data_IF_282149618725
#
_entry.id   IF_282149618725
#
_cell.length_a   1.000
_cell.length_b   1.000
_cell.length_c   1.000
_cell.angle_alpha   90.00
_cell.angle_beta   90.00
_cell.angle_gamma   90.00
#
_symmetry.space_group_name_H-M   'P 1'
#
loop_
_entity.id
_entity.type
_entity.pdbx_description
1 polymer ?
#
# COMPACT_ATOMS: atom_id res chain seq x y z
N UNK A 1 -13.13 -24.41 7.69
CA UNK A 1 -12.60 -23.96 7.93
C UNK A 1 -11.68 -25.67 7.66
N UNK A 2 -11.89 -26.49 8.31
CA UNK A 2 -11.43 -27.96 7.89
C UNK A 2 -11.05 -28.39 6.60
N UNK A 3 -12.35 -28.18 5.56
CA UNK A 3 -11.80 -28.16 4.49
C UNK A 3 -10.66 -27.68 3.85
N UNK A 4 -10.24 -26.37 4.31
CA UNK A 4 -9.11 -26.05 3.58
C UNK A 4 -7.73 -26.29 3.76
N UNK A 5 -7.69 -26.84 5.69
CA UNK A 5 -6.27 -27.50 6.29
C UNK A 5 -6.09 -28.62 5.35
N UNK A 6 -7.46 -29.50 4.36
CA UNK A 6 -7.22 -30.71 3.77
C UNK A 6 -6.60 -30.53 3.05
N UNK A 7 -7.05 -29.50 2.08
CA UNK A 7 -6.50 -29.48 0.65
C UNK A 7 -5.18 -28.57 0.72
N UNK A 8 -4.94 -27.48 1.11
CA UNK A 8 -4.28 -26.52 1.57
C UNK A 8 -3.16 -26.56 2.81
N UNK A 9 -2.25 -26.99 2.54
CA UNK A 9 -1.19 -26.34 3.81
C UNK A 9 -1.32 -24.63 3.97
N UNK A 10 -2.00 -24.39 5.27
CA UNK A 10 -2.58 -23.22 5.34
C UNK A 10 -2.73 -22.76 6.70
N UNK A 11 -2.52 -20.92 6.87
CA UNK A 11 -3.12 -20.23 7.74
C UNK A 11 -4.47 -19.72 7.51
N UNK A 12 -5.24 -20.11 8.30
CA UNK A 12 -6.92 -19.57 7.97
C UNK A 12 -6.93 -18.65 9.22
N UNK A 13 -7.51 -17.29 8.76
CA UNK A 13 -7.69 -16.29 9.41
C UNK A 13 -9.08 -16.27 10.33
N UNK A 14 -9.25 -15.13 10.68
CA UNK A 14 -10.68 -15.21 11.44
C UNK A 14 -11.90 -14.94 10.67
N UNK A 15 -13.00 -15.55 10.55
CA UNK A 15 -14.27 -14.73 9.84
C UNK A 15 -14.57 -13.68 9.54
N UNK A 16 -14.32 -12.39 8.95
CA UNK A 16 -15.01 -10.99 8.70
C UNK A 16 -16.17 -10.64 8.09
N UNK A 17 -17.35 -11.09 8.17
CA UNK A 17 -18.35 -10.98 7.69
C UNK A 17 -18.79 -12.06 7.02
N UNK A 18 -18.67 -12.47 5.55
CA UNK A 18 -18.56 -13.41 4.40
C UNK A 18 -17.17 -13.46 3.59
N UNK A 19 -16.23 -13.19 4.34
CA UNK A 19 -15.07 -13.65 3.65
C UNK A 19 -13.95 -14.14 5.00
N UNK A 20 -13.24 -15.07 4.28
CA UNK A 20 -12.31 -16.19 5.09
C UNK A 20 -11.09 -15.66 4.81
N UNK A 21 -9.89 -14.88 5.00
CA UNK A 21 -8.85 -15.04 4.85
C UNK A 21 -8.19 -16.30 4.79
N UNK A 22 -7.33 -16.61 4.17
CA UNK A 22 -6.19 -18.07 4.18
C UNK A 22 -4.52 -17.31 3.47
N UNK A 23 -3.78 -17.68 4.40
CA UNK A 23 -2.31 -17.63 4.15
C UNK A 23 -1.79 -19.07 3.67
N UNK A 24 -1.46 -19.46 2.40
CA UNK A 24 -0.73 -20.05 1.76
C UNK A 24 0.63 -19.67 1.50
N UNK A 25 1.70 -20.41 2.36
CA UNK A 25 3.28 -20.43 2.42
C UNK A 25 3.76 -20.65 1.07
N UNK A 26 4.70 -20.16 0.44
CA UNK A 26 4.88 -20.20 -0.59
C UNK A 26 6.53 -19.86 -1.29
N UNK A 27 7.37 -20.50 -1.52
CA UNK A 27 9.15 -20.61 -1.51
C UNK A 27 9.42 -19.43 -2.71
N UNK A 28 9.02 -19.27 -3.51
CA UNK A 28 9.24 -18.59 -5.20
C UNK A 28 9.03 -17.54 -5.01
N UNK A 29 9.50 -16.19 -5.43
CA UNK A 29 8.91 -14.82 -5.38
C UNK A 29 7.98 -15.17 -7.04
N UNK A 30 8.19 -15.72 -7.67
CA UNK A 30 7.53 -15.26 -8.82
C UNK A 30 6.78 -17.28 -8.76
N UNK A 31 5.62 -17.34 -9.32
CA UNK A 31 4.59 -18.38 -9.13
C UNK A 31 4.81 -19.50 -10.57
N UNK A 32 5.60 -20.20 -11.18
CA UNK A 32 5.65 -20.71 -12.09
C UNK A 32 4.12 -20.97 -12.97
N UNK A 33 3.86 -20.93 -14.27
CA UNK A 33 2.75 -21.16 -14.96
C UNK A 33 1.71 -22.42 -14.77
N UNK A 34 2.92 -23.35 -14.85
CA UNK A 34 2.08 -24.87 -14.53
C UNK A 34 1.98 -25.17 -12.67
N UNK A 35 2.46 -24.47 -11.86
CA UNK A 35 2.22 -24.37 -10.21
C UNK A 35 0.96 -23.62 -10.37
N UNK A 36 0.74 -22.29 -11.31
CA UNK A 36 -0.41 -21.89 -11.23
C UNK A 36 -2.18 -22.08 -11.07
N UNK A 37 -1.81 -23.25 -12.73
CA UNK A 37 -2.74 -24.26 -13.05
C UNK A 37 -3.28 -24.75 -12.23
N UNK A 38 -2.16 -25.68 -11.37
CA UNK A 38 -2.50 -26.51 -10.16
C UNK A 38 -2.87 -26.52 -9.18
N UNK A 39 -2.58 -24.91 -8.96
CA UNK A 39 -3.46 -23.89 -7.50
C UNK A 39 -4.77 -23.66 -7.94
N UNK A 40 -5.03 -23.09 -9.28
CA UNK A 40 -6.30 -22.73 -9.81
C UNK A 40 -7.28 -23.92 -9.51
N UNK A 41 -6.51 -25.61 -10.12
CA UNK A 41 -7.22 -26.27 -10.49
C UNK A 41 -8.07 -27.26 -8.90
N UNK A 42 -6.84 -27.41 -7.81
CA UNK A 42 -7.06 -27.93 -6.91
C UNK A 42 -8.15 -26.49 -5.87
N UNK A 43 -8.12 -25.32 -5.98
CA UNK A 43 -9.39 -24.54 -5.98
C UNK A 43 -10.28 -24.49 -6.34
N UNK A 44 -10.78 -24.60 -7.03
CA UNK A 44 -11.73 -25.55 -8.26
C UNK A 44 -12.20 -26.28 -7.87
N UNK A 45 -11.56 -27.94 -7.32
CA UNK A 45 -12.14 -28.79 -7.14
C UNK A 45 -12.30 -28.70 -5.28
N UNK A 46 -11.57 -27.49 -4.57
CA UNK A 46 -12.17 -27.52 -3.06
C UNK A 46 -13.66 -26.59 -3.10
N UNK A 47 -13.99 -25.75 -3.94
CA UNK A 47 -15.07 -25.35 -4.08
C UNK A 47 -16.31 -26.56 -4.57
N UNK A 48 -15.88 -26.97 -5.37
CA UNK A 48 -17.02 -27.73 -5.26
C UNK A 48 -17.44 -28.89 -4.64
N UNK A 49 -16.26 -29.10 -3.96
CA UNK A 49 -16.19 -29.91 -2.52
C UNK A 49 -17.37 -29.58 -1.54
N UNK A 50 -16.91 -27.79 -1.06
CA UNK A 50 -17.79 -27.53 0.18
C UNK A 50 -19.37 -26.97 -0.53
N UNK A 51 -19.15 -26.64 -1.95
CA UNK A 51 -20.61 -26.97 -2.36
C UNK A 51 -21.22 -28.15 -2.12
N UNK A 52 -20.99 -28.82 -2.32
CA UNK A 52 -21.54 -30.37 -2.23
C UNK A 52 -22.20 -30.53 -0.87
N UNK A 53 -21.12 -30.03 0.22
CA UNK A 53 -20.96 -30.56 1.53
C UNK A 53 -22.04 -29.86 2.50
N UNK A 54 -22.10 -28.22 1.98
CA UNK A 54 -23.22 -27.44 2.56
C UNK A 54 -24.16 -26.72 1.80
N UNK A 55 -24.34 -27.06 0.36
CA UNK A 55 -25.19 -26.67 -0.05
C UNK A 55 -25.05 -24.92 -0.25
N UNK A 56 -23.68 -23.89 -0.26
CA UNK A 56 -23.31 -22.62 -0.31
C UNK A 56 -22.73 -23.00 -1.45
N UNK A 57 -22.70 -21.51 -1.98
CA UNK A 57 -21.81 -21.35 -2.96
C UNK A 57 -20.40 -20.24 -2.67
N UNK A 58 -19.49 -20.89 -2.51
CA UNK A 58 -18.28 -20.41 -2.77
C UNK A 58 -17.95 -19.88 -3.68
N UNK A 59 -16.47 -18.63 -3.58
CA UNK A 59 -16.00 -18.21 -4.22
C UNK A 59 -14.49 -17.53 -3.71
N UNK A 60 -13.21 -18.44 -4.85
CA UNK A 60 -12.03 -18.24 -4.17
C UNK A 60 -11.22 -17.29 -4.68
N UNK A 61 -10.53 -16.21 -4.36
CA UNK A 61 -9.84 -15.52 -4.87
C UNK A 61 -8.37 -15.60 -4.30
N UNK A 62 -7.25 -15.70 -5.37
CA UNK A 62 -5.86 -15.90 -5.33
C UNK A 62 -5.10 -14.88 -5.65
N UNK A 63 -4.44 -14.08 -4.88
CA UNK A 63 -3.42 -13.13 -4.97
C UNK A 63 -1.95 -13.31 -5.36
N UNK A 64 -0.86 -12.79 -5.89
CA UNK A 64 0.14 -13.43 -6.04
C UNK A 64 1.03 -13.56 -4.98
N UNK A 65 1.79 -14.62 -5.49
CA UNK A 65 3.32 -14.54 -4.18
C UNK A 65 3.36 -13.54 -3.95
N UNK A 66 3.63 -12.92 -2.64
CA UNK A 66 4.22 -11.52 -1.94
C UNK A 66 5.49 -11.93 -0.42
N UNK A 67 6.30 -11.29 -0.20
CA UNK A 67 7.03 -11.19 0.59
C UNK A 67 5.77 -11.06 1.91
N UNK A 68 6.44 -11.87 3.38
CA UNK A 68 5.19 -11.74 4.47
C UNK A 68 4.53 -10.75 4.75
N UNK A 69 5.97 -9.58 4.72
CA UNK A 69 5.26 -8.48 5.28
C UNK A 69 4.25 -7.45 4.47
N UNK A 70 4.05 -8.03 2.92
CA UNK A 70 3.24 -7.70 1.80
C UNK A 70 2.00 -8.23 1.94
N UNK A 71 1.53 -9.38 2.78
CA UNK A 71 0.52 -10.33 2.79
C UNK A 71 -0.78 -9.66 2.24
N UNK A 72 -0.90 -8.56 3.15
CA UNK A 72 -1.99 -7.28 2.80
C UNK A 72 -2.52 -7.12 1.48
N UNK A 73 -0.98 -7.18 0.64
CA UNK A 73 -1.01 -6.96 -1.13
C UNK A 73 -2.06 -8.11 -1.36
N UNK A 74 -1.36 -9.30 -1.22
CA UNK A 74 -1.78 -10.15 -1.50
C UNK A 74 -3.09 -10.71 -1.57
N UNK A 75 -3.78 -10.18 -0.49
CA UNK A 75 -5.27 -9.78 0.26
C UNK A 75 -5.85 -9.08 -0.51
N UNK A 76 -5.72 -7.96 -1.08
CA UNK A 76 -5.74 -7.06 -1.52
C UNK A 76 -6.15 -7.11 -3.02
N UNK A 77 -5.16 -8.06 -3.73
CA UNK A 77 -4.88 -8.66 -4.98
C UNK A 77 -6.24 -9.78 -5.41
N UNK A 78 -6.21 -10.71 -4.12
CA UNK A 78 -7.82 -11.67 -4.22
C UNK A 78 -8.75 -11.32 -4.24
N UNK A 79 -8.93 -10.15 -3.47
CA UNK A 79 -10.39 -9.64 -3.02
C UNK A 79 -10.83 -9.18 -4.46
N UNK A 80 -9.30 -7.94 -5.49
CA UNK A 80 -9.98 -7.53 -6.49
C UNK A 80 -9.94 -8.43 -7.62
N UNK A 81 -9.27 -9.83 -7.45
CA UNK A 81 -9.49 -11.09 -8.39
C UNK A 81 -11.01 -11.23 -8.53
N UNK A 82 -11.67 -11.25 -7.47
CA UNK A 82 -13.06 -11.51 -6.80
C UNK A 82 -14.16 -11.10 -7.50
N UNK A 83 -13.62 -9.39 -7.29
CA UNK A 83 -14.57 -8.56 -7.80
C UNK A 83 -14.98 -8.62 -8.96
N UNK A 84 -13.41 -8.42 -10.23
CA UNK A 84 -13.54 -8.04 -11.04
C UNK A 84 -13.92 -9.55 -12.01
N UNK A 85 -14.05 -10.64 -11.17
CA UNK A 85 -14.49 -12.25 -11.89
C UNK A 85 -16.39 -12.01 -11.52
N UNK A 86 -16.81 -12.80 -11.98
CA UNK A 86 -18.15 -13.93 -11.80
C UNK A 86 -17.69 -15.61 -11.57
N UNK A 87 -16.81 -15.60 -11.74
CA UNK A 87 -16.06 -17.45 -11.86
C UNK A 87 -16.10 -17.36 -9.86
N UNK A 88 -16.00 -18.68 -9.92
CA UNK A 88 -16.34 -19.96 -8.52
C UNK A 88 -14.21 -19.86 -8.20
N UNK A 89 -13.33 -19.25 -9.38
CA UNK A 89 -12.28 -19.32 -8.58
C UNK A 89 -11.64 -17.92 -9.62
N UNK A 90 -10.76 -17.35 -9.30
CA UNK A 90 -9.93 -16.08 -9.56
C UNK A 90 -8.42 -15.80 -9.41
N UNK A 91 -7.86 -15.95 -10.57
CA UNK A 91 -6.46 -15.35 -9.92
C UNK A 91 -5.91 -14.01 -10.37
N UNK A 92 -5.09 -13.53 -9.92
CA UNK A 92 -4.57 -11.75 -10.09
C UNK A 92 -4.22 -12.02 -11.09
N UNK A 93 -3.37 -12.57 -11.62
CA UNK A 93 -3.13 -12.86 -13.00
C UNK A 93 -3.74 -12.96 -14.36
N UNK A 94 -4.72 -13.87 -14.15
CA UNK A 94 -5.93 -13.45 -15.00
C UNK A 94 -7.01 -12.52 -15.14
N UNK A 95 -6.76 -11.19 -14.15
CA UNK A 95 -6.81 -10.64 -14.53
C UNK A 95 -6.34 -8.95 -15.92
N UNK A 96 -7.16 -8.59 -16.75
CA UNK A 96 -6.13 -7.37 -17.63
C UNK A 96 -5.56 -6.13 -16.74
N UNK A 97 -5.68 -6.39 -15.07
CA UNK A 97 -5.29 -5.34 -14.19
C UNK A 97 -4.29 -5.32 -13.64
N UNK A 98 -3.01 -5.65 -14.73
CA UNK A 98 -1.48 -5.90 -13.47
C UNK A 98 -1.00 -4.65 -14.04
N UNK A 99 -0.72 -3.92 -12.45
CA UNK A 99 0.04 -2.33 -12.74
C UNK A 99 1.28 -3.02 -12.64
N UNK A 100 2.23 -3.69 -13.88
CA UNK A 100 3.71 -4.25 -13.85
C UNK A 100 4.29 -3.31 -14.25
N UNK A 101 5.27 -2.88 -12.58
CA UNK A 101 6.29 -2.06 -12.60
C UNK A 101 7.48 -2.42 -13.44
N UNK A 102 7.93 -1.80 -14.80
CA UNK A 102 8.87 -2.08 -15.25
C UNK A 102 10.49 -2.55 -14.75
N UNK A 103 11.16 -3.63 -14.96
CA UNK A 103 12.41 -3.99 -14.78
C UNK A 103 12.64 -3.71 -13.00
N UNK A 104 13.92 -2.55 -12.52
CA UNK A 104 14.70 -2.19 -11.68
C UNK A 104 13.48 -1.46 -10.72
N UNK A 105 12.28 -1.21 -11.38
CA UNK A 105 11.55 -0.09 -10.51
C UNK A 105 11.43 -0.30 -8.90
N UNK A 106 11.80 0.18 -8.05
CA UNK A 106 12.41 0.59 -6.41
C UNK A 106 10.96 0.58 -5.89
N UNK A 107 9.83 -0.37 -5.67
CA UNK A 107 9.16 -0.67 -5.36
C UNK A 107 8.66 -0.41 -3.84
N UNK A 108 9.83 -1.31 -3.03
CA UNK A 108 10.09 -0.99 -1.44
C UNK A 108 10.58 -0.08 -1.19
N UNK A 109 11.38 0.90 -1.66
CA UNK A 109 11.66 2.18 -1.45
C UNK A 109 10.36 3.44 -1.44
N UNK A 110 9.79 2.96 -2.76
CA UNK A 110 8.25 4.23 -2.90
C UNK A 110 7.69 4.02 -1.63
N UNK A 111 6.97 2.53 -1.24
CA UNK A 111 6.27 2.32 -0.04
C UNK A 111 6.74 2.77 1.41
N UNK A 112 7.96 2.09 1.53
CA UNK A 112 8.67 2.65 3.08
C UNK A 112 8.92 4.16 3.12
N UNK A 113 8.95 4.64 2.00
CA UNK A 113 9.05 6.22 2.00
C UNK A 113 7.44 6.87 2.69
N UNK A 114 6.50 5.99 2.40
CA UNK A 114 4.95 6.55 2.67
C UNK A 114 4.62 5.91 3.84
N UNK A 115 5.47 4.93 4.29
CA UNK A 115 5.15 4.68 5.40
C UNK A 115 5.85 5.55 6.37
N UNK A 116 6.89 5.83 5.94
CA UNK A 116 7.69 6.48 7.05
C UNK A 116 7.05 7.90 7.36
N UNK A 117 6.53 8.40 6.10
CA UNK A 117 5.78 9.78 5.87
C UNK A 117 4.67 10.03 6.84
N UNK A 118 3.39 8.76 7.09
CA UNK A 118 2.37 8.42 7.51
C UNK A 118 2.64 7.89 9.18
N UNK A 119 4.08 7.50 9.56
CA UNK A 119 4.37 7.78 10.99
C UNK A 119 5.21 9.02 11.38
N UNK A 120 5.23 10.22 10.14
CA UNK A 120 5.95 11.03 11.34
C UNK A 120 7.57 11.46 11.21
N UNK A 121 8.20 10.12 10.58
CA UNK A 121 9.98 10.23 10.97
C UNK A 121 10.11 10.86 9.70
N UNK A 122 11.10 12.16 9.95
CA UNK A 122 11.31 13.04 9.18
C UNK A 122 12.45 12.32 8.98
N UNK A 123 13.36 11.69 9.55
CA UNK A 123 15.14 11.99 9.52
C UNK A 123 14.91 10.55 8.31
N UNK A 124 13.96 9.52 8.69
CA UNK A 124 14.03 7.70 7.67
C UNK A 124 13.07 8.09 6.20
N UNK A 125 12.33 9.22 6.19
CA UNK A 125 11.52 9.39 5.23
C UNK A 125 12.26 10.33 4.25
N UNK A 126 13.13 10.93 4.57
CA UNK A 126 14.25 12.12 4.14
C UNK A 126 15.16 10.75 3.65
N UNK A 127 16.26 10.54 3.88
CA UNK A 127 17.02 9.43 3.62
C UNK A 127 16.03 8.14 2.75
N UNK A 128 15.08 7.79 2.40
CA UNK A 128 14.57 7.40 1.97
C UNK A 128 13.88 7.86 0.28
N UNK A 129 13.63 8.79 0.88
CA UNK A 129 13.17 10.06 -0.53
C UNK A 129 14.53 10.31 -1.38
N UNK A 130 15.79 10.43 -0.53
CA UNK A 130 16.73 10.67 -1.13
C UNK A 130 17.45 9.58 -1.72
N UNK A 131 17.23 8.47 -1.38
CA UNK A 131 17.39 7.26 -2.08
C UNK A 131 17.30 6.87 -3.49
N UNK A 132 15.71 7.58 -3.41
CA UNK A 132 14.40 6.88 -4.75
C UNK A 132 14.56 8.10 -5.36
N UNK A 133 15.02 9.46 -4.91
CA UNK A 133 15.71 10.42 -5.80
C UNK A 133 16.94 10.27 -6.89
N UNK A 134 18.26 9.37 -5.74
CA UNK A 134 19.22 8.82 -6.41
C UNK A 134 19.17 8.05 -7.37
N UNK A 135 18.57 6.87 -7.36
CA UNK A 135 17.79 5.77 -7.93
C UNK A 135 17.41 6.39 -9.32
N UNK A 136 16.68 7.53 -9.23
CA UNK A 136 15.79 8.00 -10.74
C UNK A 136 17.13 8.62 -11.27
N UNK A 137 18.04 9.38 -11.13
CA UNK A 137 19.46 9.58 -11.49
C UNK A 137 20.39 8.71 -12.17
N UNK A 138 20.42 7.45 -11.25
CA UNK A 138 21.09 6.38 -11.63
C UNK A 138 20.78 5.33 -12.92
N UNK A 139 19.24 5.82 -13.19
CA UNK A 139 18.93 5.40 -13.93
C UNK A 139 18.82 5.55 -15.42
N UNK A 140 19.21 6.97 -15.16
CA UNK A 140 19.29 8.20 -16.53
C UNK A 140 18.16 8.53 -17.05
N UNK A 141 16.90 8.44 -15.87
CA UNK A 141 15.49 9.24 -15.90
C UNK A 141 15.76 10.22 -16.72
N UNK A 142 15.29 10.59 -17.39
CA UNK A 142 14.99 12.37 -18.48
C UNK A 142 13.90 13.44 -17.41
N UNK A 143 14.91 14.88 -17.46
CA UNK A 143 14.44 15.32 -16.62
C UNK A 143 13.08 15.52 -16.29
N UNK A 144 12.08 15.57 -17.38
CA UNK A 144 10.65 15.63 -17.69
C UNK A 144 9.72 14.57 -16.60
N UNK A 145 10.34 13.35 -16.80
CA UNK A 145 9.69 12.12 -15.93
C UNK A 145 10.21 12.20 -14.37
N UNK A 146 11.38 13.03 -14.10
CA UNK A 146 11.95 13.11 -12.95
C UNK A 146 10.84 14.31 -11.95
N UNK A 147 10.46 15.56 -12.74
CA UNK A 147 9.49 16.23 -12.53
C UNK A 147 8.15 15.72 -12.16
N UNK A 148 8.17 14.67 -13.48
CA UNK A 148 6.24 14.12 -12.82
C UNK A 148 6.30 13.33 -11.82
N UNK A 149 7.36 12.47 -11.76
CA UNK A 149 7.64 11.51 -10.03
C UNK A 149 8.16 12.06 -9.04
N UNK A 150 8.35 13.24 -9.03
CA UNK A 150 8.46 13.87 -7.28
C UNK A 150 7.62 14.88 -7.22
N UNK A 151 6.61 15.25 -8.34
CA UNK A 151 5.39 15.63 -8.30
C UNK A 151 3.94 14.54 -8.17
N UNK A 152 4.35 13.54 -8.66
CA UNK A 152 3.41 12.96 -7.83
C UNK A 152 3.82 11.98 -6.00
N UNK A 153 5.02 12.24 -5.71
CA UNK A 153 5.05 11.64 -4.35
C UNK A 153 4.71 12.50 -3.50
N UNK A 154 5.03 14.07 -3.74
CA UNK A 154 5.09 15.39 -2.93
C UNK A 154 3.08 15.00 -2.45
N UNK A 155 2.64 15.07 -4.26
CA UNK A 155 1.38 15.06 -4.02
C UNK A 155 0.34 14.02 -2.94
N UNK A 156 1.26 12.75 -3.12
CA UNK A 156 0.64 11.31 -2.67
C UNK A 156 0.74 11.69 -1.15
N UNK A 157 2.35 12.44 -0.35
CA UNK A 157 2.25 12.38 0.94
C UNK A 157 1.77 13.73 1.54
N UNK A 158 1.25 14.78 0.82
CA UNK A 158 0.15 15.58 1.35
C UNK A 158 -0.97 14.69 1.81
N UNK A 159 -1.45 14.45 0.39
CA UNK A 159 -2.44 13.52 0.83
C UNK A 159 -2.93 12.80 2.12
N UNK A 160 -1.59 11.54 2.46
CA UNK A 160 -1.04 10.96 3.71
C UNK A 160 -1.51 11.75 4.74
N UNK A 161 -0.47 13.26 4.82
CA UNK A 161 -0.37 13.71 5.71
C UNK A 161 -1.89 14.68 5.95
N UNK A 162 -3.00 15.30 5.00
CA UNK A 162 -4.40 15.52 5.43
C UNK A 162 -5.38 14.30 5.84
N UNK A 163 -5.40 13.25 5.31
CA UNK A 163 -6.10 12.13 6.04
C UNK A 163 -5.53 12.08 7.29
N UNK A 164 -4.45 11.82 7.66
CA UNK A 164 -4.00 11.12 9.16
C UNK A 164 -3.70 12.20 9.81
N UNK A 165 -3.25 13.81 9.52
CA UNK A 165 -3.11 14.80 9.97
C UNK A 165 -4.35 15.19 10.50
N UNK A 166 -5.17 15.27 9.98
CA UNK A 166 -6.69 16.10 10.11
C UNK A 166 -6.75 17.35 10.04
N UNK A 167 -5.90 18.11 8.85
CA UNK A 167 -5.86 18.68 8.17
C UNK A 167 -7.02 19.30 7.34
N UNK A 168 -7.29 20.93 6.83
CA UNK A 168 -8.31 21.04 6.00
C UNK A 168 -7.46 21.20 4.54
N UNK A 169 -7.77 20.25 3.07
CA UNK A 169 -6.92 20.48 2.21
C UNK A 169 -7.66 21.92 1.59
N UNK A 170 -6.84 22.61 1.11
CA UNK A 170 -7.39 23.72 0.47
C UNK A 170 -6.77 23.77 -1.34
N UNK A 171 -7.80 23.59 -2.44
CA UNK A 171 -7.40 23.36 -4.20
C UNK A 171 -6.23 24.14 -4.43
N UNK A 172 -6.52 25.36 -3.61
CA UNK A 172 -5.35 26.74 -4.20
C UNK A 172 -3.79 26.51 -3.40
N UNK A 173 -4.16 25.88 -2.45
CA UNK A 173 -2.56 25.80 -1.58
C UNK A 173 -1.06 24.64 -2.65
N UNK A 174 -1.84 24.69 -3.77
CA UNK A 174 -0.36 23.72 -4.67
C UNK A 174 -0.27 24.77 -5.90
N UNK A 175 -1.14 25.85 -6.29
CA UNK A 175 -0.58 26.31 -7.23
C UNK A 175 0.06 26.94 -8.52
N UNK A 176 1.32 26.67 -7.04
CA UNK A 176 2.85 27.21 -7.40
C UNK A 176 3.73 26.00 -7.69
N UNK A 177 3.13 24.62 -7.30
CA UNK A 177 3.91 23.15 -7.45
C UNK A 177 4.63 22.91 -8.88
N UNK A 178 3.26 22.75 -9.90
CA UNK A 178 4.10 23.13 -11.05
C UNK A 178 4.80 23.98 -11.84
N UNK A 179 4.51 25.05 -11.86
CA UNK A 179 5.37 26.29 -11.97
C UNK A 179 7.02 25.89 -11.92
N UNK A 180 7.21 25.81 -10.10
CA UNK A 180 8.40 25.70 -9.55
C UNK A 180 9.09 24.40 -10.28
N UNK A 181 8.56 23.17 -10.06
CA UNK A 181 8.90 22.04 -10.93
C UNK A 181 9.55 22.17 -12.09
N UNK A 182 8.66 22.84 -12.80
CA UNK A 182 9.19 23.01 -14.27
C UNK A 182 10.11 24.08 -14.38
N UNK A 183 10.37 25.03 -13.79
CA UNK A 183 11.45 25.97 -13.97
C UNK A 183 13.13 25.58 -13.62
N UNK A 184 12.61 24.07 -12.63
CA UNK A 184 14.02 23.67 -11.97
C UNK A 184 14.83 22.81 -13.24
N UNK A 185 15.83 23.17 -13.64
CA UNK A 185 16.90 23.05 -14.18
C UNK A 185 17.62 21.54 -14.40
N UNK A 186 18.02 21.95 -12.68
CA UNK A 186 18.92 21.16 -12.23
C UNK A 186 18.67 19.75 -11.56
N UNK A 187 18.37 18.73 -11.45
CA UNK A 187 18.30 17.51 -10.57
C UNK A 187 18.79 17.95 -9.32
N UNK A 188 19.70 18.19 -9.02
CA UNK A 188 20.43 18.99 -7.36
C UNK A 188 19.10 19.81 -6.91
N UNK A 189 18.59 20.88 -7.61
CA UNK A 189 17.07 21.72 -7.35
C UNK A 189 15.79 21.31 -6.78
N UNK A 190 15.73 20.17 -7.82
CA UNK A 190 14.37 19.02 -7.68
C UNK A 190 14.80 18.17 -6.42
N UNK A 191 15.93 17.94 -6.17
CA UNK A 191 16.10 16.88 -4.87
C UNK A 191 15.93 17.81 -3.62
N UNK A 192 16.19 18.80 -3.64
CA UNK A 192 16.18 19.73 -2.22
C UNK A 192 15.08 19.94 -2.06
N UNK A 193 14.12 20.46 -3.29
CA UNK A 193 12.60 20.70 -3.26
C UNK A 193 11.77 19.50 -3.14
N UNK A 194 12.14 18.37 -3.25
CA UNK A 194 11.57 17.09 -3.09
C UNK A 194 11.71 16.81 -1.96
N UNK A 195 12.74 16.74 -1.07
CA UNK A 195 13.08 16.67 0.63
C UNK A 195 12.66 17.41 1.67
N UNK A 196 12.40 18.81 0.69
CA UNK A 196 12.09 19.86 1.73
C UNK A 196 10.50 19.57 2.16
N UNK A 197 9.84 19.10 0.52
CA UNK A 197 7.81 18.85 0.57
C UNK A 197 7.72 17.48 1.74
N UNK A 198 8.27 16.29 1.45
CA UNK A 198 8.56 15.09 2.10
C UNK A 198 8.87 15.59 3.94
N UNK A 199 9.46 16.65 4.10
CA UNK A 199 9.56 16.66 5.40
C UNK A 199 8.97 17.94 5.90
N UNK A 200 7.86 18.56 5.38
CA UNK A 200 6.79 19.43 5.08
C UNK A 200 5.55 18.25 5.70
N UNK A 201 5.43 17.68 4.41
CA UNK A 201 4.45 16.17 5.08
C UNK A 201 4.72 15.38 6.46
N UNK A 202 5.72 15.50 7.17
CA UNK A 202 6.10 14.60 8.70
C UNK A 202 5.94 15.43 9.40
N UNK A 203 6.12 16.85 8.70
CA UNK A 203 6.12 17.59 10.17
C UNK A 203 4.38 17.70 10.30
N UNK A 204 3.76 18.17 9.34
CA UNK A 204 2.13 18.31 9.35
C UNK A 204 1.53 16.97 10.15
N UNK A 205 2.16 15.76 9.79
CA UNK A 205 1.59 15.12 10.97
C UNK A 205 1.34 15.18 12.32
N UNK A 206 3.22 15.27 12.40
CA UNK A 206 3.68 14.72 13.89
C UNK A 206 2.78 16.10 14.57
N UNK A 207 2.72 17.68 14.32
CA UNK A 207 2.23 18.68 14.61
C UNK A 207 1.04 18.53 15.27
N UNK A 208 -0.28 17.82 14.39
CA UNK A 208 -1.85 17.26 14.27
C UNK A 208 -1.46 16.17 15.74
N UNK A 209 -0.73 15.07 15.60
CA UNK A 209 -0.27 13.86 16.26
C UNK A 209 -0.33 14.77 18.38
N UNK A 210 0.48 15.73 18.25
CA UNK A 210 1.20 16.50 19.27
C UNK A 210 -0.17 17.18 19.81
N UNK A 211 -0.96 18.26 19.15
CA UNK A 211 -2.89 18.78 19.89
C UNK A 211 -3.49 17.40 19.72
N UNK A 212 -3.33 16.53 18.72
CA UNK A 212 -4.54 15.59 19.82
C UNK A 212 -4.14 14.85 21.07
N UNK A 213 -2.69 14.85 21.26
CA UNK A 213 -1.94 14.58 22.56
C UNK A 213 -2.29 15.34 23.70
N UNK A 214 -2.16 16.31 23.48
CA UNK A 214 -2.11 17.75 24.24
C UNK A 214 -4.22 17.91 24.85
N UNK A 215 -4.49 18.03 23.88
CA UNK A 215 -6.23 18.04 24.06
C UNK A 215 -6.37 16.71 24.83
N UNK A 216 -6.12 15.26 24.58
CA UNK A 216 -6.79 14.56 25.56
C UNK A 216 -6.34 14.47 27.02
N UNK A 217 -5.02 14.83 27.38
CA UNK A 217 -4.14 15.22 28.61
C UNK A 217 -5.20 16.22 29.04
N UNK A 218 -5.46 17.66 28.79
CA UNK A 218 -6.06 18.70 29.34
C UNK A 218 -7.86 18.09 29.40
N UNK A 219 -8.09 17.33 28.62
CA UNK A 219 -9.34 16.75 28.79
C UNK A 219 -9.59 15.61 29.90
N UNK A 220 -9.30 15.07 30.51
CA UNK A 220 -8.78 14.04 31.10
C UNK A 220 -8.62 14.85 32.33
N UNK A 221 -7.30 16.16 32.78
CA UNK A 221 -7.35 16.56 33.74
C UNK A 221 -7.99 17.53 34.17
N UNK A 222 -8.99 18.05 33.07
CA UNK A 222 -10.27 19.03 33.79
C UNK A 222 -11.69 17.75 34.12
N UNK A 223 -11.31 16.45 33.66
CA UNK A 223 -12.08 15.47 34.50
C UNK A 223 -11.84 14.98 35.84
N UNK A 224 -10.56 15.33 35.89
CA UNK A 224 -10.16 14.72 37.58
C UNK A 224 -10.24 15.96 38.53
N UNK A 225 -10.56 16.99 37.75
CA UNK A 225 -10.98 17.82 38.60
C UNK A 225 -12.50 18.58 39.08
N UNK A 226 -13.01 18.23 38.22
CA UNK A 226 -14.51 17.98 38.43
C UNK A 226 -15.06 16.76 39.16
N UNK A 227 -14.24 15.60 39.68
CA UNK A 227 -14.75 14.46 40.58
C UNK A 227 -13.89 14.85 42.22
N UNK A 228 -13.26 15.98 42.31
CA UNK A 228 -12.74 16.43 43.63
C UNK A 228 -13.85 17.44 44.01
#
# INVERSE_FOLDING_TARGET
RDCLKEHFDCIVGTVMANKLAVLVPYEKEIMDYNERIELIEKARELVRYMRKRTDISFRIGIGGPKDFLMASESYTEALNALVASTGSVAHVDDLPIRCEFAGNYPVKLEKKLFAEIEDGDIDNASATAAAFFDWMTDIGSDLMNMRLKILEFVLWSEHIAYEKGGMTYQLNSRADYLPQVMEMAEPSAMKTWFLGKGKESCRNVLNKREEKSGSIIEMDQKLQLKNN
#
